data_IF_977472867403
#
_entry.id   IF_977472867403
#
_cell.length_a   1.000
_cell.length_b   1.000
_cell.length_c   1.000
_cell.angle_alpha   90.00
_cell.angle_beta   90.00
_cell.angle_gamma   90.00
#
_symmetry.space_group_name_H-M   'P 1'
#
loop_
_entity.id
_entity.type
_entity.pdbx_description
1 polymer ?
#
# COMPACT_ATOMS: atom_id res chain seq x y z
N UNK A 1 -23.06 17.33 26.48
CA UNK A 1 -23.13 16.56 26.03
C UNK A 1 -21.68 16.18 25.18
N UNK A 2 -21.00 15.07 25.81
CA UNK A 2 -19.78 15.10 24.43
C UNK A 2 -20.26 13.74 23.66
N UNK A 3 -20.13 13.94 22.40
CA UNK A 3 -20.23 12.85 21.36
C UNK A 3 -19.02 11.99 20.76
N UNK A 4 -19.14 10.44 20.96
CA UNK A 4 -18.56 10.11 20.58
C UNK A 4 -18.63 9.43 19.19
N UNK A 5 -17.80 9.76 18.42
CA UNK A 5 -18.16 8.76 16.83
C UNK A 5 -17.19 7.69 16.59
N UNK A 6 -17.68 6.97 16.03
CA UNK A 6 -18.08 5.46 15.66
C UNK A 6 -17.49 5.42 13.99
N UNK A 7 -16.55 5.43 13.42
CA UNK A 7 -16.28 5.52 12.17
C UNK A 7 -16.69 4.40 10.97
N UNK A 8 -17.67 4.24 11.13
CA UNK A 8 -17.86 2.84 10.51
C UNK A 8 -17.89 3.06 8.98
N UNK A 9 -17.65 1.32 8.61
CA UNK A 9 -17.39 1.06 7.07
C UNK A 9 -18.60 0.65 6.77
N UNK A 10 -19.68 0.53 5.87
CA UNK A 10 -20.58 -0.19 5.33
C UNK A 10 -19.73 -1.73 4.48
N UNK A 11 -20.46 -2.74 5.02
CA UNK A 11 -19.67 -3.82 4.57
C UNK A 11 -20.15 -3.96 2.71
N UNK A 12 -20.64 -3.04 2.06
CA UNK A 12 -20.57 -3.08 0.43
C UNK A 12 -19.78 -2.07 0.04
N UNK A 13 -19.36 -1.62 0.73
CA UNK A 13 -18.46 0.09 0.00
C UNK A 13 -17.17 0.27 1.07
N UNK A 14 -15.79 0.30 0.02
CA UNK A 14 -15.17 0.57 0.53
C UNK A 14 -14.98 1.74 1.00
N UNK A 15 -14.90 2.63 2.07
CA UNK A 15 -14.28 3.45 1.74
C UNK A 15 -13.25 4.64 1.56
N UNK A 16 -13.52 5.90 0.68
CA UNK A 16 -12.69 6.37 0.01
C UNK A 16 -11.39 6.61 0.78
N UNK A 17 -11.44 7.18 2.05
CA UNK A 17 -10.40 7.08 2.97
C UNK A 17 -10.17 6.58 3.80
N UNK A 18 -8.83 5.75 3.95
CA UNK A 18 -8.26 4.95 4.95
C UNK A 18 -8.98 5.63 6.64
N UNK A 19 -9.05 4.40 7.41
CA UNK A 19 -9.18 4.66 8.56
C UNK A 19 -8.77 5.91 9.39
N UNK A 20 -7.35 6.05 9.60
CA UNK A 20 -6.33 7.09 10.01
C UNK A 20 -6.96 8.15 9.49
N UNK A 21 -7.50 8.92 8.22
CA UNK A 21 -7.59 9.91 7.51
C UNK A 21 -9.03 9.59 7.97
N UNK A 22 -9.75 9.06 8.17
CA UNK A 22 -10.83 9.58 8.43
C UNK A 22 -11.09 9.45 9.93
N UNK A 23 -10.60 9.17 11.15
CA UNK A 23 -9.96 9.54 12.12
C UNK A 23 -9.62 10.80 12.37
N UNK A 24 -8.68 11.67 11.72
CA UNK A 24 -8.19 13.04 11.57
C UNK A 24 -9.07 13.64 10.93
N UNK A 25 -9.98 13.65 10.40
CA UNK A 25 -10.82 13.97 10.00
C UNK A 25 -12.35 14.28 10.58
N UNK A 26 -12.54 13.45 11.55
CA UNK A 26 -13.63 13.28 12.70
C UNK A 26 -13.34 14.08 13.37
N UNK A 27 -12.11 14.05 14.44
CA UNK A 27 -11.11 14.53 15.08
C UNK A 27 -11.27 15.89 15.69
N UNK A 28 -11.06 16.51 13.49
CA UNK A 28 -11.26 18.07 14.19
C UNK A 28 -12.65 18.54 13.51
N UNK A 29 -14.00 17.76 13.85
CA UNK A 29 -15.41 18.63 14.15
C UNK A 29 -15.65 18.93 14.94
N UNK A 30 -16.23 20.08 14.92
CA UNK A 30 -16.27 20.70 16.38
C UNK A 30 -17.80 20.15 16.78
N UNK A 31 -17.50 19.91 18.41
CA UNK A 31 -18.79 18.69 18.79
C UNK A 31 -18.11 17.56 18.97
N UNK A 32 -17.13 17.04 18.70
CA UNK A 32 -16.57 15.34 18.91
C UNK A 32 -15.85 15.56 19.29
N UNK A 33 -15.59 14.82 21.03
CA UNK A 33 -14.86 14.46 22.09
C UNK A 33 -13.99 13.56 21.44
N UNK A 34 -14.54 12.78 21.04
CA UNK A 34 -13.80 11.19 20.61
C UNK A 34 -13.61 10.42 19.33
N UNK A 35 -12.80 10.06 18.71
CA UNK A 35 -13.18 9.62 17.81
C UNK A 35 -12.47 7.97 18.89
N UNK A 36 -13.88 6.67 18.26
CA UNK A 36 -12.99 5.33 18.64
C UNK A 36 -13.61 4.46 17.88
N UNK A 37 -12.29 3.83 17.68
CA UNK A 37 -12.16 2.15 16.34
C UNK A 37 -13.24 1.14 16.60
N UNK A 38 -14.00 1.20 15.53
CA UNK A 38 -14.70 0.41 15.57
C UNK A 38 -14.54 -0.84 14.82
N UNK A 39 -13.96 -2.17 15.32
CA UNK A 39 -12.85 -3.21 14.99
C UNK A 39 -14.02 -4.46 14.25
N UNK A 40 -15.28 -4.71 14.95
CA UNK A 40 -16.21 -5.57 14.19
C UNK A 40 -17.51 -5.06 13.64
N UNK A 41 -17.94 -5.82 13.08
CA UNK A 41 -19.48 -5.37 12.91
C UNK A 41 -20.38 -5.23 14.58
N UNK A 42 -20.03 -5.79 15.56
CA UNK A 42 -20.83 -6.01 16.99
C UNK A 42 -20.45 -4.37 17.22
N UNK A 43 -21.44 -4.09 17.65
CA UNK A 43 -21.08 -2.46 17.91
C UNK A 43 -20.95 -3.26 20.09
N UNK A 44 -21.27 -3.90 20.64
CA UNK A 44 -21.23 -4.49 21.80
C UNK A 44 -20.07 -4.31 22.67
N UNK A 45 -19.00 -4.24 22.23
CA UNK A 45 -17.17 -3.63 23.07
C UNK A 45 -17.81 -2.32 23.53
N UNK A 46 -18.06 -1.61 22.30
CA UNK A 46 -17.63 -0.02 22.58
C UNK A 46 -18.93 0.20 23.20
N UNK A 47 -19.57 -0.38 23.13
CA UNK A 47 -21.45 0.43 23.74
C UNK A 47 -21.27 0.02 25.39
N UNK A 48 -20.30 -1.12 26.04
CA UNK A 48 -20.16 -1.86 27.25
C UNK A 48 -19.54 -0.80 27.48
N UNK A 49 -17.98 -0.39 26.80
CA UNK A 49 -17.38 0.49 27.52
C UNK A 49 -17.54 2.11 27.49
N UNK A 50 -18.09 2.36 26.60
CA UNK A 50 -18.48 3.73 26.40
C UNK A 50 -19.64 4.15 27.44
N UNK A 51 -20.90 3.58 27.21
CA UNK A 51 -22.43 3.30 27.80
C UNK A 51 -22.62 4.38 27.17
N UNK A 52 -22.98 5.29 25.89
CA UNK A 52 -23.55 6.57 25.68
C UNK A 52 -25.64 6.27 25.79
N UNK A 53 -25.44 7.59 26.36
CA UNK A 53 -26.85 7.50 26.72
C UNK A 53 -27.60 7.98 25.27
N UNK A 54 -27.36 8.35 24.07
CA UNK A 54 -27.66 7.62 22.79
C UNK A 54 -26.49 7.16 21.19
N UNK A 55 -27.46 6.14 21.00
CA UNK A 55 -26.93 5.99 19.69
C UNK A 55 -27.79 6.25 18.68
N UNK A 56 -26.84 7.21 17.83
CA UNK A 56 -27.86 7.60 16.86
C UNK A 56 -26.92 6.96 14.98
N UNK A 57 -27.66 6.27 14.50
CA UNK A 57 -27.70 5.73 13.25
C UNK A 57 -28.85 6.20 12.00
N UNK A 58 -28.26 5.52 11.01
CA UNK A 58 -29.08 5.74 9.73
C UNK A 58 -30.37 4.38 10.12
N UNK A 59 -31.34 4.22 9.39
CA UNK A 59 -32.67 3.46 9.53
C UNK A 59 -32.19 2.09 8.22
N UNK A 60 -30.87 2.25 7.95
CA UNK A 60 -30.98 1.30 6.56
C UNK A 60 -30.65 -0.16 6.98
N UNK A 61 -30.30 -0.34 8.42
CA UNK A 61 -29.88 -1.97 9.19
C UNK A 61 -31.41 -2.24 9.96
N UNK A 62 -32.73 -1.80 9.36
CA UNK A 62 -33.59 -1.58 10.59
C UNK A 62 -34.36 -3.34 9.65
N UNK A 63 -33.78 -3.65 8.63
CA UNK A 63 -34.27 -4.81 7.84
C UNK A 63 -33.01 -5.36 6.99
N UNK A 64 -33.10 -6.61 6.69
CA UNK A 64 -32.15 -7.52 5.56
C UNK A 64 -31.14 -7.95 6.76
N UNK A 65 -29.83 -8.09 6.28
CA UNK A 65 -28.89 -8.93 6.91
C UNK A 65 -27.92 -8.13 8.18
N UNK A 66 -28.30 -6.77 8.30
CA UNK A 66 -27.84 -6.20 9.56
C UNK A 66 -28.83 -5.75 10.46
N UNK A 67 -29.96 -6.54 10.56
CA UNK A 67 -30.96 -6.55 11.56
C UNK A 67 -30.19 -7.03 12.97
N UNK A 68 -29.89 -8.30 12.87
CA UNK A 68 -29.59 -9.41 13.93
C UNK A 68 -28.19 -8.06 15.05
N UNK A 69 -27.28 -7.09 14.12
CA UNK A 69 -26.75 -5.85 15.03
C UNK A 69 -27.44 -5.06 15.28
N UNK A 70 -28.55 -4.51 14.42
CA UNK A 70 -29.54 -3.74 15.24
C UNK A 70 -30.07 -3.91 16.49
N UNK A 71 -30.36 -5.32 16.25
CA UNK A 71 -31.34 -5.96 17.60
C UNK A 71 -30.12 -6.22 18.81
N UNK A 72 -28.95 -6.89 18.22
CA UNK A 72 -27.83 -6.55 19.64
C UNK A 72 -27.40 -5.06 19.96
N UNK A 73 -27.23 -4.13 19.24
CA UNK A 73 -27.25 -2.45 19.88
C UNK A 73 -28.36 -2.49 20.46
N UNK A 74 -29.59 -2.41 20.67
CA UNK A 74 -31.23 -2.00 21.38
C UNK A 74 -30.65 -2.58 22.19
N UNK A 75 -30.43 -4.34 22.57
CA UNK A 75 -30.14 -5.01 23.05
C UNK A 75 -29.65 -4.63 24.59
N UNK A 76 -28.05 -3.98 23.70
CA UNK A 76 -27.11 -3.54 25.00
C UNK A 76 -27.77 -2.36 25.52
N UNK A 77 -28.19 -1.50 24.81
CA UNK A 77 -28.28 0.12 25.41
C UNK A 77 -29.59 -0.12 25.94
N UNK A 78 -30.31 -1.04 26.33
CA UNK A 78 -31.35 -1.34 27.16
C UNK A 78 -31.09 -1.98 28.19
N UNK A 79 -29.72 -2.79 28.38
CA UNK A 79 -29.22 -3.16 29.53
C UNK A 79 -28.77 -2.03 30.61
N UNK A 80 -28.57 -1.13 30.28
CA UNK A 80 -28.31 0.19 31.01
C UNK A 80 -28.58 1.31 30.81
N UNK A 81 -30.06 1.48 30.18
CA UNK A 81 -31.29 2.37 29.80
C UNK A 81 -30.32 3.85 28.42
N UNK A 82 -29.61 3.45 27.80
CA UNK A 82 -29.43 3.77 26.65
C UNK A 82 -30.44 3.90 26.05
N UNK A 83 -30.46 4.74 25.13
CA UNK A 83 -31.55 5.11 23.82
C UNK A 83 -31.19 4.83 22.22
N UNK A 84 -31.59 4.05 21.50
CA UNK A 84 -31.64 4.24 20.25
C UNK A 84 -32.25 5.32 19.32
N UNK A 85 -31.69 6.12 18.40
CA UNK A 85 -32.53 7.12 17.42
C UNK A 85 -32.14 6.89 16.13
N UNK A 86 -32.96 6.63 15.30
CA UNK A 86 -32.49 6.50 14.24
C UNK A 86 -33.39 7.68 13.07
N UNK A 87 -32.44 8.01 12.07
CA UNK A 87 -32.80 8.75 11.17
C UNK A 87 -32.80 7.73 9.98
N UNK A 88 -34.34 8.55 9.17
CA UNK A 88 -34.04 7.73 7.70
C UNK A 88 -33.08 7.55 6.45
N UNK A 89 -32.53 6.94 6.10
CA UNK A 89 -31.30 6.65 5.39
C UNK A 89 -31.59 7.22 3.87
N UNK A 90 -31.11 8.57 3.87
CA UNK A 90 -31.05 9.13 2.02
C UNK A 90 -30.61 8.88 1.28
N UNK A 91 -30.47 7.77 0.53
CA UNK A 91 -29.43 7.43 -0.67
C UNK A 91 -29.31 9.02 -1.70
N UNK A 92 -28.93 9.78 -0.97
CA UNK A 92 -29.29 11.67 -1.65
C UNK A 92 -28.27 11.74 -2.62
N UNK A 93 -28.69 12.26 -3.83
CA UNK A 93 -27.95 12.42 -4.81
C UNK A 93 -27.19 13.37 -4.28
N UNK A 94 -26.94 14.35 -2.90
CA UNK A 94 -25.85 15.06 -2.79
C UNK A 94 -24.64 14.13 -1.82
N UNK A 95 -25.27 12.82 -1.82
CA UNK A 95 -24.21 12.32 -0.80
C UNK A 95 -23.31 11.24 -2.57
N UNK A 96 -24.02 11.08 -3.44
CA UNK A 96 -23.51 10.59 -4.42
C UNK A 96 -22.39 11.47 -5.33
N UNK A 97 -22.93 13.00 -5.14
CA UNK A 97 -22.01 14.04 -6.12
C UNK A 97 -21.04 14.35 -5.30
N UNK A 98 -21.18 14.24 -3.71
CA UNK A 98 -19.89 14.50 -2.88
C UNK A 98 -18.63 13.23 -3.01
N UNK A 99 -19.37 12.12 -2.49
CA UNK A 99 -18.74 10.90 -3.21
C UNK A 99 -17.56 10.60 -4.84
N UNK A 100 -18.75 11.01 -5.55
CA UNK A 100 -18.22 11.41 -6.80
C UNK A 100 -16.86 12.55 -6.89
N UNK A 101 -16.80 13.77 -6.13
CA UNK A 101 -16.65 15.15 -5.87
C UNK A 101 -15.20 14.37 -5.60
N UNK A 102 -15.24 13.89 -4.09
CA UNK A 102 -14.24 12.77 -3.62
C UNK A 102 -12.73 11.99 -4.60
N UNK A 103 -13.71 11.36 -5.20
CA UNK A 103 -13.21 10.68 -6.14
C UNK A 103 -12.17 11.51 -6.94
N UNK A 104 -12.76 12.15 -7.49
CA UNK A 104 -11.86 13.05 -8.47
C UNK A 104 -11.11 13.73 -8.24
N UNK A 105 -10.86 14.44 -7.24
CA UNK A 105 -10.07 15.07 -6.25
C UNK A 105 -8.82 14.24 -5.74
N UNK A 106 -9.35 13.46 -5.76
CA UNK A 106 -8.34 11.71 -4.65
C UNK A 106 -7.59 10.99 -5.84
N UNK A 107 -7.72 11.22 -7.16
CA UNK A 107 -7.75 10.47 -8.63
C UNK A 107 -6.80 11.89 -8.71
N UNK A 108 -6.49 13.00 -8.66
CA UNK A 108 -5.71 14.19 -9.25
C UNK A 108 -4.33 13.54 -8.65
N UNK A 109 -3.44 13.85 -9.95
CA UNK A 109 -1.60 13.28 -9.98
C UNK A 109 -0.86 14.13 -8.29
N UNK A 110 -1.33 14.58 -8.35
CA UNK A 110 -0.84 15.42 -7.04
C UNK A 110 -0.89 14.45 -5.82
N UNK A 111 -2.46 14.77 -5.77
CA UNK A 111 -3.04 14.15 -4.56
C UNK A 111 -2.66 12.57 -3.97
N UNK A 112 -2.65 11.95 -5.46
CA UNK A 112 -2.70 10.28 -5.43
C UNK A 112 -1.36 10.14 -4.92
N UNK A 113 -0.43 10.97 -5.49
CA UNK A 113 1.15 10.79 -5.65
C UNK A 113 1.82 11.09 -4.47
N UNK A 114 1.27 12.53 -3.48
CA UNK A 114 1.36 12.27 -1.99
C UNK A 114 1.00 11.42 -0.83
N UNK A 115 0.09 10.64 -1.29
CA UNK A 115 -0.78 9.53 -0.65
C UNK A 115 -0.34 8.63 0.12
N UNK A 116 0.81 7.74 -0.54
CA UNK A 116 1.98 6.64 0.03
C UNK A 116 2.33 7.13 1.27
N UNK A 117 3.43 7.96 0.37
CA UNK A 117 4.08 8.71 2.27
C UNK A 117 3.34 9.36 3.03
N UNK A 118 1.82 9.78 2.62
CA UNK A 118 1.48 10.17 4.19
C UNK A 118 0.70 8.61 4.59
N UNK A 119 0.30 8.22 4.12
CA UNK A 119 0.01 6.51 4.75
C UNK A 119 1.24 6.25 5.66
N UNK A 120 2.49 5.78 4.85
CA UNK A 120 3.30 5.62 5.30
C UNK A 120 4.03 5.93 6.60
N UNK A 121 3.66 7.61 7.14
CA UNK A 121 3.69 8.63 8.39
C UNK A 121 2.52 8.38 9.46
N UNK A 122 1.36 7.42 9.08
CA UNK A 122 0.47 7.36 9.74
C UNK A 122 0.18 5.76 10.12
N UNK A 123 0.16 5.09 9.35
CA UNK A 123 0.63 3.63 9.90
C UNK A 123 1.74 3.23 10.33
N UNK A 124 2.46 3.72 10.39
CA UNK A 124 3.93 3.04 10.09
C UNK A 124 4.38 2.40 8.99
N UNK A 125 3.26 1.12 8.79
CA UNK A 125 3.35 0.00 7.98
C UNK A 125 2.31 0.04 6.93
N UNK A 126 2.38 -0.31 5.58
CA UNK A 126 1.20 -0.02 4.56
C UNK A 126 1.92 -1.57 4.03
N UNK A 127 0.76 -1.93 3.66
CA UNK A 127 0.69 -3.37 2.62
C UNK A 127 0.27 -2.64 0.96
N UNK A 128 1.03 -3.30 0.09
CA UNK A 128 0.59 -3.30 -1.40
C UNK A 128 0.24 -4.58 -2.00
N UNK A 129 -0.42 -4.52 -2.96
CA UNK A 129 -0.92 -5.67 -3.77
C UNK A 129 -0.93 -5.68 -5.08
N UNK A 130 -0.07 -6.62 -5.72
CA UNK A 130 0.16 -6.28 -7.31
C UNK A 130 -1.38 -6.47 -8.15
N UNK A 131 -1.01 -5.00 -9.06
CA UNK A 131 -1.99 -5.11 -10.16
C UNK A 131 -1.74 -5.28 -11.31
N UNK A 132 -2.03 -5.67 -12.45
CA UNK A 132 -1.23 -5.59 -13.86
C UNK A 132 -2.27 -5.41 -15.12
N UNK A 133 -3.56 -4.83 -14.61
CA UNK A 133 -4.54 -4.54 -15.20
C UNK A 133 -5.59 -3.50 -14.69
N UNK A 134 -6.66 -3.11 -15.33
CA UNK A 134 -7.90 -2.53 -14.74
C UNK A 134 -8.56 -3.42 -13.80
N UNK A 135 -9.04 -4.56 -14.72
CA UNK A 135 -9.51 -5.33 -14.05
C UNK A 135 -8.95 -5.79 -12.51
N UNK A 136 -7.53 -6.51 -12.51
CA UNK A 136 -6.88 -6.72 -11.21
C UNK A 136 -6.66 -5.22 -10.65
N UNK A 137 -6.69 -4.04 -10.90
CA UNK A 137 -6.59 -2.85 -9.99
C UNK A 137 -8.17 -2.61 -9.32
N UNK A 138 -9.32 -2.95 -9.86
CA UNK A 138 -10.80 -3.13 -9.49
C UNK A 138 -10.80 -4.03 -8.20
N UNK A 139 -10.24 -5.35 -8.27
CA UNK A 139 -10.29 -6.03 -7.85
C UNK A 139 -9.59 -5.76 -6.60
N UNK A 140 -8.55 -5.35 -6.40
CA UNK A 140 -7.73 -4.69 -5.54
C UNK A 140 -8.18 -3.66 -4.46
N UNK A 141 -9.05 -2.63 -5.62
CA UNK A 141 -9.73 -1.22 -4.97
C UNK A 141 -10.91 -1.87 -4.21
N UNK A 142 -11.68 -3.02 -4.61
CA UNK A 142 -12.79 -3.45 -3.92
C UNK A 142 -12.60 -4.41 -3.35
N UNK A 143 -11.78 -5.17 -2.75
CA UNK A 143 -11.62 -6.61 -2.10
C UNK A 143 -11.34 -5.80 -0.31
N UNK A 144 -12.32 -6.63 0.27
CA UNK A 144 -12.18 -6.19 1.52
C UNK A 144 -12.16 -7.79 2.50
N UNK A 145 -11.34 -7.90 3.13
CA UNK A 145 -10.71 -9.20 3.92
C UNK A 145 -11.28 -9.00 5.24
N UNK A 146 -12.06 -10.27 5.72
CA UNK A 146 -12.27 -9.94 7.13
C UNK A 146 -11.86 -11.06 7.98
N UNK A 147 -11.05 -10.80 9.05
CA UNK A 147 -10.15 -11.45 9.97
C UNK A 147 -10.82 -10.96 11.28
N UNK A 148 -11.08 -12.10 12.24
CA UNK A 148 -11.66 -11.83 13.56
C UNK A 148 -12.63 -10.46 13.56
N UNK A 149 -13.55 -10.28 12.28
CA UNK A 149 -14.53 -9.38 12.16
C UNK A 149 -13.64 -8.03 12.04
N UNK A 150 -12.62 -7.75 12.20
CA UNK A 150 -11.92 -6.79 11.46
C UNK A 150 -11.83 -6.99 10.09
N UNK A 151 -11.98 -5.37 9.16
CA UNK A 151 -12.12 -5.28 7.98
C UNK A 151 -10.35 -4.67 7.23
N UNK A 152 -9.58 -5.58 6.80
CA UNK A 152 -8.31 -5.79 5.73
C UNK A 152 -8.43 -4.88 4.31
N UNK A 153 -7.63 -4.06 4.22
CA UNK A 153 -8.07 -3.33 2.61
C UNK A 153 -6.44 -3.14 2.18
N UNK A 154 -5.55 -3.50 1.59
CA UNK A 154 -4.39 -3.40 0.72
C UNK A 154 -4.66 -1.41 0.84
N UNK A 155 -3.31 -0.97 0.83
CA UNK A 155 -3.32 0.57 1.03
C UNK A 155 -2.57 1.22 -0.47
N UNK A 156 -2.03 0.54 -0.89
CA UNK A 156 -1.46 0.80 -2.22
C UNK A 156 -1.44 -0.22 -3.37
N UNK A 157 -1.56 -0.07 -4.58
CA UNK A 157 -1.19 -1.10 -5.93
C UNK A 157 0.36 -1.21 -6.15
N UNK A 158 0.73 -2.23 -6.26
CA UNK A 158 2.02 -2.73 -7.11
C UNK A 158 2.39 -2.83 -7.99
N UNK A 159 2.73 -2.09 -9.16
CA UNK A 159 2.70 -2.54 -10.73
C UNK A 159 3.79 -3.61 -11.30
N UNK A 160 3.77 -4.60 -10.96
CA UNK A 160 4.48 -5.77 -11.01
C UNK A 160 5.17 -5.91 -12.29
N UNK A 161 6.31 -5.67 -12.74
CA UNK A 161 7.14 -6.30 -14.55
C UNK A 161 7.38 -7.56 -14.47
N UNK A 162 6.62 -8.56 -13.34
CA UNK A 162 6.56 -9.83 -14.07
C UNK A 162 5.13 -9.63 -14.55
N UNK A 163 4.39 -9.45 -13.60
CA UNK A 163 3.32 -9.42 -13.57
C UNK A 163 2.32 -8.70 -15.03
N UNK A 164 3.06 -7.77 -15.22
CA UNK A 164 2.74 -7.02 -16.58
C UNK A 164 2.85 -8.16 -17.75
N UNK A 165 4.36 -8.31 -17.36
CA UNK A 165 4.76 -8.99 -18.87
C UNK A 165 4.15 -10.60 -19.30
N UNK A 166 4.00 -11.23 -17.78
CA UNK A 166 3.23 -12.20 -17.97
C UNK A 166 1.51 -12.07 -18.59
N UNK A 167 1.01 -11.06 -18.17
CA UNK A 167 -0.48 -10.79 -19.05
C UNK A 167 -0.38 -10.30 -20.41
N UNK A 168 0.79 -10.10 -20.83
CA UNK A 168 1.31 -9.73 -21.93
C UNK A 168 2.08 -11.26 -22.94
N UNK A 169 2.01 -12.05 -22.50
CA UNK A 169 2.53 -13.11 -23.03
C UNK A 169 3.69 -13.20 -23.28
N UNK A 170 5.13 -12.05 -22.57
CA UNK A 170 6.12 -12.21 -22.77
C UNK A 170 6.97 -12.38 -21.23
N UNK A 171 8.32 -12.55 -21.62
CA UNK A 171 9.30 -13.18 -20.68
C UNK A 171 9.47 -11.72 -20.13
N UNK A 172 9.90 -12.32 -18.60
CA UNK A 172 10.23 -10.74 -17.17
C UNK A 172 11.72 -10.48 -17.32
N UNK A 173 12.28 -9.58 -18.77
CA UNK A 173 13.76 -9.52 -18.83
C UNK A 173 13.49 -7.95 -19.32
N UNK A 174 12.82 -6.91 -19.01
CA UNK A 174 12.92 -5.16 -19.68
C UNK A 174 11.94 -5.63 -21.15
N UNK A 175 11.50 -6.38 -21.28
CA UNK A 175 11.46 -6.88 -23.29
C UNK A 175 9.95 -5.85 -23.18
N UNK A 176 9.13 -6.03 -22.56
CA UNK A 176 8.24 -5.22 -22.21
C UNK A 176 8.19 -3.53 -22.87
N UNK A 177 7.98 -3.02 -23.31
CA UNK A 177 8.87 -0.88 -23.43
C UNK A 177 8.01 -0.21 -22.39
N UNK A 178 8.46 0.98 -21.57
CA UNK A 178 7.97 1.67 -21.18
C UNK A 178 6.73 2.15 -21.67
N UNK A 179 6.15 2.41 -22.51
CA UNK A 179 5.12 3.37 -23.23
C UNK A 179 3.60 2.05 -22.78
N UNK A 180 4.71 0.84 -23.14
CA UNK A 180 3.09 -0.13 -23.04
C UNK A 180 3.21 -0.50 -21.23
N UNK A 181 4.28 -0.21 -20.48
CA UNK A 181 3.85 -0.47 -18.69
C UNK A 181 2.89 1.61 -18.62
N UNK A 182 3.35 2.55 -19.03
CA UNK A 182 2.99 3.52 -18.58
C UNK A 182 0.70 3.20 -19.18
N UNK A 183 0.90 2.52 -20.48
CA UNK A 183 -0.62 2.27 -20.57
C UNK A 183 -1.37 1.46 -19.31
N UNK A 184 -0.79 0.11 -18.99
CA UNK A 184 -0.87 -0.30 -17.65
C UNK A 184 -1.62 0.18 -16.61
N UNK A 185 -0.18 1.31 -16.62
CA UNK A 185 -0.66 2.28 -14.99
C UNK A 185 -1.89 2.96 -15.48
N UNK A 186 -2.12 3.94 -16.63
CA UNK A 186 -3.33 4.23 -16.91
C UNK A 186 -4.19 3.83 -16.82
N UNK A 187 -4.66 2.36 -17.55
CA UNK A 187 -5.75 1.21 -17.11
C UNK A 187 -6.05 1.17 -15.30
N UNK A 188 -5.11 1.18 -14.88
CA UNK A 188 -5.11 0.75 -13.22
C UNK A 188 -5.93 2.17 -12.59
N UNK A 189 -5.05 3.16 -13.14
CA UNK A 189 -5.30 4.40 -12.18
C UNK A 189 -7.08 5.02 -12.65
N UNK A 190 -7.68 4.27 -14.27
CA UNK A 190 -9.29 4.46 -14.16
C UNK A 190 -9.86 3.86 -13.25
N UNK A 191 -9.26 2.95 -12.35
CA UNK A 191 -10.24 2.28 -11.56
C UNK A 191 -9.95 2.25 -10.00
N UNK A 192 -9.02 2.94 -9.22
CA UNK A 192 -8.47 3.38 -7.69
C UNK A 192 -8.01 4.52 -8.11
N UNK A 193 -8.48 5.01 -6.51
CA UNK A 193 -7.27 5.75 -6.06
C UNK A 193 -6.39 6.00 -5.16
N UNK A 194 -5.90 4.72 -4.97
CA UNK A 194 -5.04 4.31 -4.04
C UNK A 194 -3.80 4.61 -4.45
N UNK A 195 -2.76 4.54 -3.48
CA UNK A 195 -1.48 5.22 -4.06
C UNK A 195 -0.97 3.82 -4.94
N UNK A 196 0.11 4.15 -6.05
CA UNK A 196 0.93 3.16 -7.13
C UNK A 196 2.38 2.96 -6.74
N UNK A 197 2.58 1.91 -6.23
CA UNK A 197 4.28 1.14 -6.59
C UNK A 197 4.51 0.94 -7.83
N UNK A 198 5.58 1.56 -8.50
CA UNK A 198 6.07 1.01 -9.83
C UNK A 198 7.22 -0.19 -10.10
N UNK A 199 7.39 -1.28 -10.32
CA UNK A 199 8.77 -1.60 -10.55
C UNK A 199 8.92 -1.23 -11.51
N UNK A 200 10.40 -0.62 -11.53
CA UNK A 200 10.90 0.00 -12.31
C UNK A 200 12.23 -0.95 -12.91
N UNK A 201 12.03 -2.09 -12.41
CA UNK A 201 12.67 -3.09 -13.38
C UNK A 201 14.69 -2.46 -13.17
N UNK A 202 15.66 -2.76 -14.25
CA UNK A 202 16.75 -2.20 -13.82
C UNK A 202 17.11 -0.23 -13.19
N UNK A 203 16.08 0.46 -13.79
CA UNK A 203 15.76 1.56 -14.28
C UNK A 203 16.23 1.79 -16.25
N UNK A 204 17.15 0.94 -16.50
CA UNK A 204 17.78 1.27 -18.07
C UNK A 204 19.13 1.85 -18.04
N UNK A 205 19.17 2.70 -18.93
CA UNK A 205 19.95 3.50 -18.85
C UNK A 205 20.14 5.15 -18.14
N UNK A 206 20.53 5.66 -17.56
CA UNK A 206 20.78 6.63 -16.71
C UNK A 206 19.84 7.72 -17.35
N UNK A 207 20.05 8.17 -18.62
CA UNK A 207 19.41 9.52 -19.35
C UNK A 207 18.05 8.96 -19.51
N UNK A 208 17.37 7.83 -19.93
CA UNK A 208 15.93 7.03 -19.84
C UNK A 208 15.18 7.16 -18.89
N UNK A 209 16.09 6.47 -17.56
CA UNK A 209 15.48 6.76 -16.44
C UNK A 209 15.31 8.22 -15.48
N UNK A 210 15.73 9.19 -15.96
CA UNK A 210 15.30 10.54 -15.92
C UNK A 210 13.69 11.30 -16.01
N UNK A 211 13.98 10.72 -17.63
CA UNK A 211 12.48 10.67 -18.52
C UNK A 211 11.23 10.23 -17.47
N UNK A 212 12.28 8.48 -17.20
CA UNK A 212 10.80 7.70 -16.45
C UNK A 212 10.39 8.43 -15.53
N UNK A 213 11.28 8.72 -14.18
CA UNK A 213 10.89 9.79 -13.16
C UNK A 213 10.19 10.61 -13.48
N UNK A 214 10.54 11.57 -14.31
CA UNK A 214 9.40 12.71 -14.83
C UNK A 214 8.09 12.06 -15.23
N UNK A 215 7.96 11.14 -16.08
CA UNK A 215 6.36 10.64 -16.83
C UNK A 215 5.93 10.06 -15.65
N UNK A 216 6.56 9.21 -14.51
CA UNK A 216 5.41 8.41 -13.58
C UNK A 216 5.37 9.69 -12.30
N UNK A 217 6.10 10.57 -12.19
CA UNK A 217 5.90 11.69 -11.22
C UNK A 217 4.50 13.01 -12.07
N UNK A 218 4.35 12.53 -13.24
CA UNK A 218 3.68 13.69 -13.61
C UNK A 218 2.22 13.10 -13.97
N UNK A 219 2.44 11.42 -13.97
CA UNK A 219 1.26 10.72 -13.78
C UNK A 219 0.43 10.79 -12.53
N UNK A 220 0.91 10.75 -11.42
CA UNK A 220 0.55 10.59 -10.32
C UNK A 220 0.86 9.48 -9.86
N UNK A 221 1.92 8.85 -9.97
CA UNK A 221 2.65 7.35 -9.41
C UNK A 221 3.49 8.06 -8.27
N UNK A 222 3.05 7.05 -6.98
CA UNK A 222 3.99 7.96 -5.65
C UNK A 222 4.90 7.20 -5.88
N UNK A 223 5.49 5.93 -6.05
CA UNK A 223 6.86 5.57 -5.56
C UNK A 223 7.51 4.95 -7.10
N UNK A 224 8.67 4.66 -7.32
CA UNK A 224 9.21 3.94 -8.32
C UNK A 224 10.55 3.21 -7.20
N UNK A 225 10.83 1.90 -7.76
CA UNK A 225 11.68 0.62 -7.19
C UNK A 225 12.39 0.31 -8.14
N UNK A 226 13.16 0.67 -8.16
CA UNK A 226 14.67 0.18 -9.25
C UNK A 226 16.17 -0.47 -8.44
N UNK A 227 16.38 -1.88 -9.13
CA UNK A 227 17.21 -2.63 -8.94
C UNK A 227 18.81 -2.56 -9.73
N UNK A 228 19.64 -2.79 -8.16
CA UNK A 228 21.03 -2.55 -8.40
C UNK A 228 21.66 -3.19 -9.30
N UNK A 229 21.30 -3.98 -10.58
CA UNK A 229 21.20 -5.13 -11.17
C UNK A 229 22.14 -4.45 -12.98
N UNK A 230 22.57 -4.79 -13.23
CA UNK A 230 22.71 -4.16 -14.99
C UNK A 230 22.43 -5.23 -16.04
N UNK A 231 22.50 -5.03 -17.26
CA UNK A 231 22.57 -5.25 -18.46
C UNK A 231 20.97 -5.98 -18.47
N UNK A 232 20.57 -7.19 -19.26
CA UNK A 232 19.06 -7.17 -19.31
C UNK A 232 18.62 -8.00 -17.95
N UNK A 233 17.85 -7.35 -17.61
CA UNK A 233 16.93 -8.03 -16.33
C UNK A 233 17.03 -9.65 -16.34
N UNK A 234 17.39 -10.46 -15.23
CA UNK A 234 17.07 -11.49 -15.01
C UNK A 234 15.95 -11.68 -13.39
N UNK A 235 14.85 -12.52 -13.10
CA UNK A 235 14.39 -12.82 -12.28
C UNK A 235 15.32 -13.15 -11.10
N UNK A 236 14.91 -12.39 -10.15
CA UNK A 236 15.83 -12.60 -8.83
C UNK A 236 15.43 -13.96 -8.21
N UNK A 237 14.53 -14.78 -8.29
CA UNK A 237 13.93 -16.07 -8.10
C UNK A 237 14.97 -17.27 -8.21
N UNK A 238 15.60 -16.87 -9.93
CA UNK A 238 16.82 -17.61 -10.24
C UNK A 238 18.02 -17.52 -9.53
N UNK A 239 18.21 -16.56 -8.79
CA UNK A 239 19.34 -16.38 -8.24
C UNK A 239 20.86 -16.41 -9.23
N UNK A 240 21.35 -17.31 -8.61
CA UNK A 240 23.13 -17.47 -9.25
C UNK A 240 22.89 -18.79 -10.45
N UNK A 241 21.64 -19.33 -10.39
CA UNK A 241 21.29 -20.37 -11.67
C UNK A 241 20.83 -19.47 -12.82
N UNK A 242 21.45 -18.48 -13.08
CA UNK A 242 20.95 -17.59 -14.11
C UNK A 242 22.25 -16.77 -14.25
N UNK A 243 23.22 -16.18 -14.75
CA UNK A 243 24.50 -15.41 -14.52
C UNK A 243 23.32 -13.83 -14.77
N UNK A 244 23.68 -12.54 -13.32
CA UNK A 244 23.18 -11.85 -13.20
C UNK A 244 24.22 -11.16 -12.49
N UNK A 245 24.56 -9.78 -12.93
CA UNK A 245 25.22 -8.86 -12.99
C UNK A 245 24.73 -7.47 -12.16
N UNK A 246 25.49 -7.38 -11.03
CA UNK A 246 24.76 -6.46 -9.78
C UNK A 246 25.79 -4.81 -10.22
N UNK A 247 25.48 -3.91 -10.62
CA UNK A 247 25.81 -2.47 -10.66
C UNK A 247 26.73 -2.31 -10.21
N UNK A 248 28.13 -1.46 -9.99
CA UNK A 248 28.79 -0.87 -9.11
C UNK A 248 28.49 0.31 -8.29
N UNK A 249 28.48 -0.10 -7.24
CA UNK A 249 28.08 1.32 -6.17
C UNK A 249 27.80 2.80 -6.85
N UNK A 250 29.19 2.62 -7.22
CA UNK A 250 29.30 4.36 -8.05
C UNK A 250 28.45 4.85 -8.61
N UNK A 251 28.30 3.56 -10.20
CA UNK A 251 27.29 3.95 -11.43
C UNK A 251 25.76 3.59 -10.45
N UNK A 252 25.34 3.02 -9.92
CA UNK A 252 24.33 2.73 -9.26
C UNK A 252 23.85 3.99 -8.27
N UNK A 253 24.51 4.69 -7.28
CA UNK A 253 24.26 6.19 -6.84
C UNK A 253 23.96 6.69 -8.05
N UNK A 254 24.92 7.18 -9.03
CA UNK A 254 24.79 8.05 -9.86
C UNK A 254 23.41 8.17 -10.57
N UNK A 255 22.62 6.88 -10.65
CA UNK A 255 21.27 6.95 -11.55
C UNK A 255 19.99 6.86 -10.40
N UNK A 256 20.70 6.72 -8.99
CA UNK A 256 19.67 7.56 -8.07
C UNK A 256 19.93 8.74 -8.03
N UNK A 257 20.88 9.50 -7.95
CA UNK A 257 21.06 10.84 -8.15
C UNK A 257 20.76 11.78 -9.11
N UNK A 258 20.72 11.18 -10.15
CA UNK A 258 20.15 11.61 -11.63
C UNK A 258 18.34 11.56 -11.62
N UNK A 259 17.61 10.66 -11.04
CA UNK A 259 16.45 10.57 -10.97
C UNK A 259 15.78 11.50 -9.63
N UNK A 260 17.11 11.47 -8.54
CA UNK A 260 16.49 12.51 -7.15
C UNK A 260 16.41 13.47 -8.26
N UNK A 261 17.78 14.25 -8.89
CA UNK A 261 17.76 15.89 -9.57
C UNK A 261 16.50 15.89 -10.74
N UNK A 262 15.86 14.98 -11.55
CA UNK A 262 15.43 15.03 -11.95
C UNK A 262 13.44 15.00 -11.29
N UNK A 263 13.49 14.80 -10.40
CA UNK A 263 11.95 14.86 -9.49
C UNK A 263 11.91 16.33 -9.40
N UNK A 264 10.96 16.94 -9.28
CA UNK A 264 9.74 18.41 -8.90
C UNK A 264 9.03 18.04 -8.08
N UNK A 265 8.78 17.15 -7.53
CA UNK A 265 7.52 17.54 -6.33
C UNK A 265 8.97 16.11 -5.06
N UNK A 266 8.30 16.76 -3.41
CA UNK A 266 8.65 15.76 -2.84
C UNK A 266 8.36 14.86 -2.31
N UNK A 267 7.19 14.48 -2.64
CA UNK A 267 6.18 13.20 -2.78
C UNK A 267 6.42 12.08 -3.58
N UNK A 268 6.65 12.61 -4.46
CA UNK A 268 7.01 11.04 -5.20
C UNK A 268 8.27 10.47 -4.90
N UNK A 269 8.42 9.11 -4.77
CA UNK A 269 9.89 8.19 -4.17
C UNK A 269 10.46 7.69 -4.70
N UNK A 270 11.67 7.44 -4.84
CA UNK A 270 12.57 6.59 -5.73
C UNK A 270 13.44 5.79 -4.68
N UNK A 271 12.79 4.69 -4.86
CA UNK A 271 13.33 3.55 -3.81
C UNK A 271 14.59 2.22 -4.34
N UNK A 272 15.97 2.36 -3.98
CA UNK A 272 16.81 1.62 -4.27
C UNK A 272 16.45 0.05 -3.69
N UNK A 273 16.40 -1.08 -4.99
CA UNK A 273 16.53 -2.46 -4.36
C UNK A 273 17.71 -3.06 -4.56
N UNK A 274 17.84 -3.52 -3.35
CA UNK A 274 19.52 -4.22 -3.22
C UNK A 274 19.40 -5.84 -3.43
N UNK A 275 20.22 -6.30 -4.48
CA UNK A 275 20.44 -7.58 -4.68
C UNK A 275 21.57 -8.20 -4.37
N UNK A 276 21.91 -7.86 -3.42
CA UNK A 276 23.09 -8.52 -2.60
C UNK A 276 23.06 -10.19 -1.86
N UNK A 277 21.55 -9.78 -1.41
CA UNK A 277 21.28 -11.27 -0.86
C UNK A 277 20.88 -11.79 -1.63
N UNK A 278 20.29 -12.32 -2.81
CA UNK A 278 19.65 -12.69 -3.89
C UNK A 278 21.07 -13.04 -4.26
N UNK A 279 22.00 -12.35 -5.04
CA UNK A 279 23.53 -12.76 -5.26
C UNK A 279 24.53 -12.94 -4.48
N UNK A 280 24.09 -13.23 -3.34
CA UNK A 280 25.65 -14.35 -2.34
C UNK A 280 26.90 -13.29 -2.12
N UNK A 281 26.35 -12.07 -1.91
CA UNK A 281 27.44 -11.15 -1.53
C UNK A 281 27.91 -10.57 -0.41
N UNK A 282 26.63 -11.35 0.37
CA UNK A 282 26.20 -11.37 2.01
C UNK A 282 25.58 -9.58 2.90
N UNK A 283 25.64 -9.89 3.86
CA UNK A 283 25.09 -8.37 4.65
C UNK A 283 26.15 -7.62 4.14
N UNK A 284 27.13 -7.74 4.71
CA UNK A 284 27.92 -6.24 4.67
C UNK A 284 27.87 -5.36 3.11
N UNK A 285 27.75 -6.01 2.24
CA UNK A 285 27.46 -5.92 0.70
C UNK A 285 26.28 -4.85 0.59
N UNK A 286 25.48 -5.85 1.12
CA UNK A 286 23.90 -4.97 1.32
C UNK A 286 23.95 -3.61 1.99
N UNK A 287 24.74 -4.03 3.14
CA UNK A 287 24.51 -2.69 4.14
C UNK A 287 25.33 -1.64 3.43
N UNK A 288 26.20 -1.89 3.01
CA UNK A 288 27.65 -0.83 2.13
C UNK A 288 26.44 -0.09 1.30
N UNK A 289 25.97 -0.97 0.23
CA UNK A 289 25.00 -0.17 -0.83
C UNK A 289 23.81 0.76 -0.44
N UNK A 290 23.11 0.17 0.86
CA UNK A 290 21.73 0.97 1.37
C UNK A 290 22.23 1.66 1.92
N UNK A 291 23.56 2.39 2.54
CA UNK A 291 23.57 3.67 3.15
C UNK A 291 24.33 4.60 1.92
N UNK A 292 25.01 3.96 0.86
CA UNK A 292 25.39 4.43 -0.37
C UNK A 292 24.51 5.47 -1.08
N UNK A 293 23.71 4.65 -1.75
CA UNK A 293 22.21 4.90 -2.46
C UNK A 293 21.24 5.86 -1.21
N UNK A 294 20.74 5.56 -0.32
CA UNK A 294 20.23 6.48 0.79
C UNK A 294 21.66 8.03 0.44
N UNK A 295 22.52 7.91 0.91
CA UNK A 295 23.88 9.15 0.80
C UNK A 295 23.56 9.95 -0.72
N UNK A 296 23.09 8.88 -1.51
CA UNK A 296 22.63 9.69 -3.24
C UNK A 296 21.28 10.24 -3.24
N UNK A 297 21.06 9.79 -2.35
CA UNK A 297 19.30 10.27 -2.57
C UNK A 297 18.56 9.52 -2.94
N UNK A 298 18.40 8.14 -2.16
CA UNK A 298 17.24 7.38 -2.45
C UNK A 298 16.25 7.48 -0.97
N UNK A 299 14.81 7.73 -1.10
CA UNK A 299 13.96 8.26 -0.86
C UNK A 299 13.28 6.75 0.22
N UNK A 300 13.86 5.21 -0.71
CA UNK A 300 13.91 4.72 0.77
C UNK A 300 14.93 3.11 0.16
N UNK A 301 14.73 1.83 1.11
CA UNK A 301 15.70 1.04 0.41
C UNK A 301 14.45 -0.34 0.84
N UNK A 302 14.78 -1.04 -0.66
CA UNK A 302 14.26 -2.62 -0.58
C UNK A 302 15.15 -3.39 -0.55
N UNK A 303 14.92 -4.31 0.57
CA UNK A 303 16.13 -5.39 0.54
C UNK A 303 14.83 -6.94 -0.19
N UNK A 304 15.82 -7.91 -0.60
CA UNK A 304 14.96 -8.73 -0.86
C UNK A 304 15.87 -10.21 -0.55
N UNK A 305 15.44 -11.25 -0.33
CA UNK A 305 15.94 -12.45 -0.46
C UNK A 305 14.94 -13.99 -1.08
N UNK A 306 15.45 -15.15 -1.25
CA UNK A 306 15.17 -15.90 -1.74
C UNK A 306 14.72 -16.94 -0.82
N UNK A 307 15.68 -16.73 0.48
CA UNK A 307 15.69 -17.76 1.61
C UNK A 307 14.08 -17.69 1.97
N UNK A 308 13.80 -19.29 2.69
CA UNK A 308 12.56 -19.40 3.38
C UNK A 308 12.56 -18.83 4.84
N UNK A 309 13.35 -19.01 5.41
CA UNK A 309 13.98 -18.04 6.64
C UNK A 309 14.04 -16.88 6.55
N UNK A 310 13.43 -15.62 7.55
CA UNK A 310 13.41 -14.00 7.51
C UNK A 310 14.93 -13.90 7.61
N UNK A 311 15.53 -14.48 8.68
CA UNK A 311 16.54 -13.85 9.38
C UNK A 311 17.82 -13.39 8.79
N UNK A 312 18.07 -13.19 7.28
CA UNK A 312 18.93 -12.64 7.08
C UNK A 312 18.26 -11.08 6.34
N UNK A 313 16.99 -11.18 6.04
CA UNK A 313 15.54 -10.01 6.27
C UNK A 313 15.82 -8.80 7.17
N UNK A 314 15.53 -10.02 8.46
CA UNK A 314 15.39 -9.48 10.02
C UNK A 314 16.90 -8.54 10.27
N UNK A 315 17.93 -9.21 10.37
CA UNK A 315 19.73 -8.67 10.50
C UNK A 315 19.68 -7.74 9.85
N UNK A 316 18.98 -7.77 8.44
CA UNK A 316 19.14 -6.31 7.78
C UNK A 316 18.58 -5.29 8.07
N UNK A 317 17.31 -5.45 8.62
CA UNK A 317 16.37 -4.43 9.01
C UNK A 317 16.90 -3.74 10.54
N UNK A 318 17.35 -4.82 11.15
CA UNK A 318 18.09 -4.13 12.74
C UNK A 318 19.43 -3.61 12.62
N UNK A 319 20.30 -3.80 11.44
CA UNK A 319 21.61 -2.81 11.17
C UNK A 319 21.19 -1.99 10.65
N UNK A 320 20.51 -1.71 9.58
CA UNK A 320 19.93 -0.52 8.55
C UNK A 320 18.93 0.02 9.51
N UNK A 321 17.97 0.52 10.50
CA UNK A 321 17.58 0.86 11.45
C UNK A 321 18.64 1.60 12.65
N UNK A 322 19.69 0.73 12.72
CA UNK A 322 20.37 1.77 14.07
C UNK A 322 21.28 2.69 13.17
N UNK A 323 21.08 2.88 12.11
CA UNK A 323 21.93 4.05 11.43
C UNK A 323 20.69 5.16 10.35
N UNK A 324 20.02 4.66 10.27
CA UNK A 324 18.79 5.34 9.43
C UNK A 324 17.53 4.76 9.80
N UNK A 325 17.21 5.42 11.26
CA UNK A 325 15.96 4.85 11.61
C UNK A 325 14.64 5.98 10.77
N UNK A 326 14.85 6.68 10.10
CA UNK A 326 13.14 7.43 9.45
C UNK A 326 13.46 6.62 7.41
N UNK A 327 14.63 6.10 7.09
CA UNK A 327 14.42 6.16 6.21
C UNK A 327 13.43 4.79 5.83
N UNK A 328 12.55 4.72 4.58
CA UNK A 328 11.71 3.54 4.50
C UNK A 328 12.26 2.10 4.13
N UNK A 329 11.34 1.27 4.80
CA UNK A 329 12.23 -0.31 4.10
C UNK A 329 11.06 -0.87 3.62
N UNK A 330 11.29 -1.62 2.22
CA UNK A 330 10.25 -2.52 1.87
C UNK A 330 10.81 -3.91 1.81
N UNK A 331 9.58 -4.29 1.76
CA UNK A 331 9.98 -6.19 2.26
C UNK A 331 8.66 -6.77 0.81
N UNK A 332 9.62 -7.72 0.43
CA UNK A 332 8.24 -8.55 -0.59
C UNK A 332 8.79 -10.29 0.02
N UNK A 333 7.67 -10.67 1.00
CA UNK A 333 8.01 -12.09 1.95
C UNK A 333 7.22 -13.05 0.81
N UNK A 334 7.42 -12.95 -0.82
CA UNK A 334 7.10 -14.13 -1.72
C UNK A 334 7.81 -15.68 -1.10
N UNK A 335 8.63 -15.35 -0.35
CA UNK A 335 9.87 -17.00 -0.28
C UNK A 335 9.68 -17.35 1.16
N UNK A 336 9.64 -15.94 2.37
CA UNK A 336 9.23 -16.32 3.96
C UNK A 336 7.96 -15.60 4.03
N UNK A 337 6.90 -16.38 3.89
CA UNK A 337 5.59 -15.67 4.02
C UNK A 337 4.83 -16.56 4.86
N UNK A 338 5.99 -16.62 6.17
CA UNK A 338 4.94 -16.97 7.34
C UNK A 338 5.58 -15.88 8.36
N UNK A 339 6.05 -14.68 8.13
CA UNK A 339 6.19 -13.86 8.47
C UNK A 339 4.44 -12.82 8.46
N UNK A 340 4.43 -12.23 9.84
CA UNK A 340 3.25 -11.66 9.75
C UNK A 340 3.36 -10.11 9.52
N UNK A 341 2.54 -9.37 8.92
CA UNK A 341 2.02 -8.26 9.00
C UNK A 341 2.82 -7.62 10.07
N UNK A 342 2.22 -7.71 11.47
CA UNK A 342 2.57 -7.06 13.00
C UNK A 342 4.82 -7.54 13.03
N UNK A 343 4.56 -8.54 12.72
CA UNK A 343 5.99 -8.66 12.77
C UNK A 343 6.86 -8.12 11.94
N UNK A 344 6.55 -7.67 11.13
CA UNK A 344 7.20 -6.39 10.10
C UNK A 344 7.10 -5.22 10.81
N UNK A 345 5.94 -4.74 11.23
CA UNK A 345 5.78 -3.24 12.04
C UNK A 345 6.39 -3.42 13.19
N UNK A 346 6.05 -4.09 13.61
CA UNK A 346 7.37 -4.26 14.87
C UNK A 346 8.68 -4.14 14.67
N UNK A 347 9.27 -4.74 13.19
CA UNK A 347 10.67 -4.42 13.09
C UNK A 347 11.21 -3.03 12.73
N UNK A 348 9.34 -2.37 12.31
CA UNK A 348 9.97 -1.06 11.27
C UNK A 348 10.08 -1.26 10.07
N UNK A 349 10.02 -1.80 9.17
CA UNK A 349 9.56 -2.07 7.98
C UNK A 349 8.57 -1.48 7.64
N UNK A 350 7.96 -0.71 6.82
CA UNK A 350 6.85 0.59 6.46
C UNK A 350 6.25 -0.25 5.15
N UNK A 351 6.45 -1.44 3.88
CA UNK A 351 5.77 -1.42 3.04
C UNK A 351 6.22 -3.10 2.93
N UNK A 352 5.07 -3.29 2.99
CA UNK A 352 4.77 -5.25 2.43
C UNK A 352 4.58 -5.42 1.03
N UNK A 353 5.00 -5.35 -0.09
CA UNK A 353 4.67 -6.12 -1.39
C UNK A 353 3.99 -7.98 -1.67
N UNK A 354 2.89 -7.77 -1.91
CA UNK A 354 2.31 -8.73 -2.44
C UNK A 354 2.40 -8.83 -4.00
N UNK A 355 3.59 -9.52 -4.17
CA UNK A 355 4.34 -9.22 -5.72
C UNK A 355 3.76 -9.83 -7.21
N UNK A 356 2.74 -10.66 -6.57
CA UNK A 356 2.49 -11.92 -8.00
C UNK A 356 1.13 -12.40 -7.14
N UNK A 357 0.31 -11.82 -6.03
CA UNK A 357 -0.95 -13.36 -6.12
C UNK A 357 -1.64 -13.59 -6.31
N UNK A 358 -2.55 -12.26 -7.31
CA UNK A 358 -3.37 -12.04 -8.32
C UNK A 358 -2.99 -13.12 -9.49
N UNK A 359 -1.64 -13.02 -9.87
CA UNK A 359 -1.35 -13.67 -11.29
C UNK A 359 -1.17 -15.09 -10.77
N UNK A 360 -0.15 -15.58 -9.51
CA UNK A 360 -0.57 -17.00 -9.11
C UNK A 360 -1.61 -17.60 -8.90
N UNK A 361 -3.05 -16.88 -8.35
CA UNK A 361 -3.79 -17.65 -8.47
C UNK A 361 -5.45 -17.96 -9.52
N UNK A 362 -4.85 -16.47 -10.69
CA UNK A 362 -5.99 -16.35 -11.86
C UNK A 362 -5.19 -17.21 -12.70
N UNK A 363 -3.70 -17.04 -12.92
CA UNK A 363 -3.40 -18.22 -14.02
C UNK A 363 -3.75 -19.67 -14.48
N UNK A 364 -4.15 -20.54 -12.84
CA UNK A 364 -3.91 -21.63 -12.86
C UNK A 364 -5.85 -22.06 -13.23
N UNK A 365 -6.51 -20.87 -12.88
CA UNK A 365 -7.47 -20.82 -13.09
C UNK A 365 -7.83 -20.54 -14.70
N UNK A 366 -7.43 -20.01 -15.11
CA UNK A 366 -7.86 -19.90 -17.29
C UNK A 366 -7.03 -21.24 -17.57
#
# INVERSE_FOLDING_TARGET
PRSTLFPYTTLFRSPLLPYEERQALFENISGVYQVVEQKTLSYKENLEKYKPTYVVHGDDWVTGFQKPIRDEVVSVLDSYGGKMVEFPYSADEKYQALENRARAELSLPDVRRGRLKKAIAMKGTITAMEAHSGLTGLIVEKTTAYQNGEAHQFDAMWVSSLCDSTAKGKPDIELVDMTSRFRTIDDIMEVTTKPIIFDGDTGGLTEHFVYTVKTLERMGVSMIIVEDKTGMKKNSLFGNEVKQTQDSIENFSAKIAAGKQAKQTQDFMIVARIESLILERGMNDALTRAFAFVKAGADGIMIHSRKKEPDEIFEFVEKFRAQEPEVPIVVVPTSFNTVTEEEFKARGVNVVIYANQLTRTGFPAM
#
